data_IF_214304392549
#
_entry.id   IF_214304392549
#
_cell.length_a   1.000
_cell.length_b   1.000
_cell.length_c   1.000
_cell.angle_alpha   90.00
_cell.angle_beta   90.00
_cell.angle_gamma   90.00
#
_symmetry.space_group_name_H-M   'P 1'
#
loop_
_entity.id
_entity.type
_entity.pdbx_description
1 polymer ?
#
# COMPACT_ATOMS: atom_id res chain seq x y z
N UNK A 1 -56.04 -24.35 -51.98
CA UNK A 1 -57.49 -24.58 -51.91
C UNK A 1 -58.04 -23.38 -50.52
N UNK A 2 -59.12 -23.50 -50.64
CA UNK A 2 -59.31 -22.37 -50.01
C UNK A 2 -59.87 -21.87 -48.54
N UNK A 3 -60.17 -20.64 -48.12
CA UNK A 3 -61.89 -20.08 -48.10
C UNK A 3 -61.55 -19.94 -46.29
N UNK A 4 -61.91 -18.91 -45.67
CA UNK A 4 -63.01 -17.97 -45.80
C UNK A 4 -63.14 -16.65 -44.66
N UNK A 5 -63.11 -15.56 -45.40
CA UNK A 5 -63.62 -14.76 -44.66
C UNK A 5 -65.06 -14.63 -43.52
N UNK A 6 -64.46 -14.06 -42.69
CA UNK A 6 -65.88 -13.59 -42.25
C UNK A 6 -65.57 -11.99 -41.42
N UNK A 7 -66.17 -10.87 -42.26
CA UNK A 7 -66.31 -9.67 -41.62
C UNK A 7 -67.52 -9.30 -40.58
N UNK A 8 -67.70 -9.05 -39.73
CA UNK A 8 -68.91 -8.50 -38.60
C UNK A 8 -68.12 -7.28 -38.01
N UNK A 9 -68.77 -6.62 -38.66
CA UNK A 9 -68.95 -5.18 -38.47
C UNK A 9 -69.11 -4.61 -36.85
N UNK A 10 -68.41 -4.06 -36.04
CA UNK A 10 -68.90 -3.28 -34.99
C UNK A 10 -69.40 -2.06 -35.35
N UNK A 11 -70.18 -1.25 -36.05
CA UNK A 11 -70.70 0.35 -35.65
C UNK A 11 -71.45 0.27 -34.15
N UNK A 12 -70.85 0.92 -33.42
CA UNK A 12 -71.80 1.37 -31.92
C UNK A 12 -71.53 1.28 -30.82
N UNK A 13 -70.82 2.08 -30.49
CA UNK A 13 -70.08 2.37 -29.30
C UNK A 13 -69.58 3.68 -29.38
N UNK A 14 -69.78 4.79 -29.92
CA UNK A 14 -68.65 6.06 -29.96
C UNK A 14 -69.61 7.00 -29.34
N UNK A 15 -70.01 7.62 -28.21
CA UNK A 15 -70.57 8.25 -27.63
C UNK A 15 -71.10 8.26 -25.71
N UNK A 16 -69.95 7.79 -25.22
CA UNK A 16 -70.11 7.92 -23.71
C UNK A 16 -68.90 8.07 -22.78
N UNK A 17 -67.61 8.45 -23.57
CA UNK A 17 -66.58 8.58 -22.70
C UNK A 17 -65.75 10.00 -22.86
N UNK A 18 -66.35 10.87 -22.77
CA UNK A 18 -66.09 12.29 -23.08
C UNK A 18 -67.20 13.27 -22.06
N UNK A 19 -66.85 12.72 -20.71
CA UNK A 19 -67.21 14.07 -19.58
C UNK A 19 -66.58 13.40 -18.12
N UNK A 20 -65.61 12.65 -18.05
CA UNK A 20 -64.74 12.53 -17.03
C UNK A 20 -63.39 13.10 -17.35
N UNK A 21 -62.82 13.55 -18.11
CA UNK A 21 -61.32 14.23 -18.53
C UNK A 21 -60.68 16.22 -18.01
N UNK A 22 -61.44 16.24 -16.46
CA UNK A 22 -61.83 17.62 -16.21
C UNK A 22 -61.98 17.55 -14.97
N UNK A 23 -60.72 17.00 -13.44
CA UNK A 23 -60.69 17.25 -12.45
C UNK A 23 -59.25 16.46 -12.30
N UNK A 24 -58.07 16.72 -12.78
CA UNK A 24 -56.75 16.55 -12.22
C UNK A 24 -56.06 17.75 -12.36
N UNK A 25 -56.45 18.67 -11.34
CA UNK A 25 -55.71 20.13 -10.84
C UNK A 25 -54.53 19.42 -10.09
N UNK A 26 -53.90 19.63 -11.27
CA UNK A 26 -51.79 19.59 -10.20
C UNK A 26 -51.98 19.93 -9.05
N UNK A 27 -51.85 18.90 -7.98
CA UNK A 27 -51.01 19.24 -7.24
C UNK A 27 -49.32 18.64 -6.94
N UNK A 28 -48.52 19.72 -7.82
CA UNK A 28 -47.50 20.22 -8.17
C UNK A 28 -46.60 19.80 -6.60
N UNK A 29 -46.90 18.77 -5.88
CA UNK A 29 -46.46 18.65 -4.63
C UNK A 29 -44.56 19.11 -5.14
N UNK A 30 -44.21 20.01 -5.26
CA UNK A 30 -42.52 20.14 -4.59
C UNK A 30 -42.30 19.49 -3.80
N UNK A 31 -41.91 17.80 -4.18
CA UNK A 31 -40.69 17.46 -3.77
C UNK A 31 -40.01 18.35 -3.47
N UNK A 32 -39.57 18.97 -2.12
CA UNK A 32 -38.19 19.53 -1.79
C UNK A 32 -37.39 18.18 -1.89
N UNK A 33 -36.07 18.70 -2.66
CA UNK A 33 -35.40 17.77 -2.58
C UNK A 33 -34.62 17.90 -1.01
N UNK A 34 -35.05 17.04 -0.14
CA UNK A 34 -34.57 17.16 1.10
C UNK A 34 -33.08 16.46 1.85
N UNK A 35 -32.90 15.93 0.60
CA UNK A 35 -31.74 14.53 0.61
C UNK A 35 -30.58 15.39 -0.11
N UNK A 36 -30.25 16.85 -0.98
CA UNK A 36 -29.75 17.69 -1.28
C UNK A 36 -28.65 17.89 -0.01
N UNK A 37 -27.61 17.41 -0.27
CA UNK A 37 -26.43 17.44 0.57
C UNK A 37 -26.06 19.13 1.13
N UNK A 38 -25.96 19.58 1.97
CA UNK A 38 -25.58 20.87 2.60
C UNK A 38 -24.46 21.49 2.76
N UNK A 39 -24.19 22.12 2.00
CA UNK A 39 -22.89 22.63 1.82
C UNK A 39 -22.47 24.02 2.21
N UNK A 40 -21.36 24.69 2.82
CA UNK A 40 -21.04 25.78 3.68
C UNK A 40 -21.03 27.29 2.22
N UNK A 41 -21.95 27.98 2.56
CA UNK A 41 -21.71 28.79 1.30
C UNK A 41 -20.69 29.86 1.10
N UNK A 42 -20.21 29.71 2.17
CA UNK A 42 -18.35 30.37 2.18
C UNK A 42 -17.59 29.83 2.05
N UNK A 43 -17.46 28.51 1.87
CA UNK A 43 -16.24 27.20 1.66
C UNK A 43 -15.42 27.41 2.96
N UNK A 44 -14.14 27.19 2.52
CA UNK A 44 -12.97 27.33 3.84
C UNK A 44 -13.62 28.69 4.92
N UNK A 45 -13.69 29.59 4.68
CA UNK A 45 -14.07 30.71 5.04
C UNK A 45 -15.04 30.70 6.69
N UNK A 46 -15.88 29.67 6.04
CA UNK A 46 -17.29 29.42 7.07
C UNK A 46 -16.08 28.23 8.15
N UNK A 47 -14.70 27.69 8.00
CA UNK A 47 -14.16 26.21 8.49
C UNK A 47 -13.70 27.31 9.54
N UNK A 48 -13.01 27.85 9.15
CA UNK A 48 -11.69 28.83 9.82
C UNK A 48 -12.62 30.03 10.91
N UNK A 49 -13.63 29.79 11.23
CA UNK A 49 -14.17 30.59 12.41
C UNK A 49 -14.13 29.97 13.40
N UNK A 50 -14.03 28.99 13.29
CA UNK A 50 -13.66 28.06 14.63
C UNK A 50 -12.54 26.87 14.90
N UNK A 51 -11.99 26.70 13.33
CA UNK A 51 -11.06 25.70 13.23
C UNK A 51 -9.72 26.92 12.18
N UNK A 52 -9.06 27.43 12.78
CA UNK A 52 -7.91 28.55 13.15
C UNK A 52 -6.61 27.68 13.33
N UNK A 53 -6.61 26.60 13.97
CA UNK A 53 -5.29 25.81 15.03
C UNK A 53 -4.02 25.82 13.67
N UNK A 54 -3.37 25.44 13.56
CA UNK A 54 -2.11 25.62 13.09
C UNK A 54 -2.32 23.97 12.29
N UNK A 55 -2.43 23.04 12.85
CA UNK A 55 -2.73 21.98 11.73
C UNK A 55 -3.50 21.75 10.94
N UNK A 56 -4.95 22.47 11.11
CA UNK A 56 -6.10 22.48 10.26
C UNK A 56 -5.62 23.84 9.34
N UNK A 57 -4.65 24.67 8.93
CA UNK A 57 -4.35 25.51 8.40
C UNK A 57 -3.15 25.06 8.05
N UNK A 58 -2.20 24.22 8.03
CA UNK A 58 -1.34 23.23 7.52
C UNK A 58 -1.74 22.96 6.03
N UNK A 59 -2.89 23.04 5.94
CA UNK A 59 -3.63 22.53 4.53
C UNK A 59 -3.15 23.26 3.11
N UNK A 60 -3.04 24.64 3.41
CA UNK A 60 -2.70 25.54 2.34
C UNK A 60 -1.51 25.89 1.99
N UNK A 61 -0.31 24.89 2.79
CA UNK A 61 0.94 24.58 2.38
C UNK A 61 1.42 22.90 1.69
N UNK A 62 -0.08 22.62 1.62
CA UNK A 62 0.02 21.03 0.96
C UNK A 62 -0.25 21.01 -0.31
N UNK A 63 -0.30 20.09 -1.12
CA UNK A 63 -0.73 20.14 -2.60
C UNK A 63 -2.02 20.08 -2.55
N UNK A 64 -2.76 19.83 -2.02
CA UNK A 64 -4.46 19.69 -2.64
C UNK A 64 -4.74 21.09 -2.13
N UNK A 65 -3.84 22.28 -1.83
CA UNK A 65 -4.45 23.60 -1.72
C UNK A 65 -4.24 24.83 -2.61
N UNK A 66 -4.11 24.46 -3.79
CA UNK A 66 -3.32 24.93 -5.24
C UNK A 66 -4.64 25.48 -6.05
N UNK A 67 -4.73 26.90 -5.93
CA UNK A 67 -6.24 27.26 -6.03
C UNK A 67 -6.16 27.46 -7.45
N UNK A 68 -4.57 27.87 -8.23
CA UNK A 68 -4.66 27.29 -10.07
C UNK A 68 -4.78 26.18 -10.60
N UNK A 69 -4.77 25.08 -9.62
CA UNK A 69 -5.15 23.64 -10.26
C UNK A 69 -6.29 23.33 -9.84
N UNK A 70 -7.29 23.25 -11.42
CA UNK A 70 -8.65 22.60 -11.14
C UNK A 70 -8.94 21.59 -10.45
N UNK A 71 -8.14 20.40 -10.39
CA UNK A 71 -8.22 19.04 -10.01
C UNK A 71 -8.01 19.42 -8.22
N UNK A 72 -7.29 20.26 -7.98
CA UNK A 72 -6.89 20.76 -6.46
C UNK A 72 -8.59 20.96 -5.31
N UNK A 73 -8.52 19.88 -4.48
CA UNK A 73 -9.91 20.44 -3.84
C UNK A 73 -9.89 21.89 -3.27
N UNK A 74 -9.26 22.95 -3.36
CA UNK A 74 -8.87 24.38 -3.48
C UNK A 74 -8.77 25.09 -4.93
N UNK A 75 -9.03 24.66 -5.61
CA UNK A 75 -9.03 24.94 -7.25
C UNK A 75 -10.32 25.64 -7.08
N UNK A 76 -10.84 26.75 -8.00
CA UNK A 76 -11.76 27.53 -8.59
C UNK A 76 -12.58 26.91 -8.55
N UNK A 77 -14.15 27.00 -8.04
CA UNK A 77 -15.23 26.37 -8.02
C UNK A 77 -14.94 24.54 -7.19
N UNK A 78 -14.64 24.68 -6.63
CA UNK A 78 -14.26 23.57 -6.03
C UNK A 78 -14.59 23.74 -4.39
N UNK A 79 -15.32 22.35 -3.70
CA UNK A 79 -15.80 22.40 -2.20
C UNK A 79 -14.60 22.66 -1.07
N UNK A 80 -13.41 22.51 -1.19
CA UNK A 80 -12.39 23.16 0.00
C UNK A 80 -12.25 21.69 0.83
N UNK A 81 -12.63 22.46 1.95
CA UNK A 81 -12.24 21.74 3.14
C UNK A 81 -13.81 20.59 3.02
N UNK A 82 -14.35 20.77 2.51
CA UNK A 82 -15.94 19.75 1.79
C UNK A 82 -15.68 18.77 1.25
N UNK A 83 -14.29 19.07 0.30
CA UNK A 83 -13.97 17.78 -0.81
C UNK A 83 -13.53 16.74 0.33
N UNK A 84 -13.34 16.70 1.11
CA UNK A 84 -13.16 15.79 1.87
C UNK A 84 -13.87 15.43 3.40
N UNK A 85 -13.66 16.46 4.12
CA UNK A 85 -14.86 16.17 5.32
C UNK A 85 -16.27 16.33 4.63
N UNK A 86 -16.58 15.86 3.27
CA UNK A 86 -18.34 16.49 3.30
C UNK A 86 -18.84 17.19 3.83
N UNK A 87 -19.90 17.49 2.90
CA UNK A 87 -21.00 18.53 3.58
C UNK A 87 -20.58 19.12 5.23
N UNK A 88 -20.63 20.15 5.40
CA UNK A 88 -20.44 20.93 6.37
C UNK A 88 -21.30 22.29 6.79
N UNK A 89 -22.35 22.19 6.11
CA UNK A 89 -23.36 23.28 6.13
C UNK A 89 -23.93 23.56 7.61
N UNK A 90 -24.94 22.08 8.20
CA UNK A 90 -25.31 21.36 9.04
C UNK A 90 -24.72 21.61 10.31
N UNK A 91 -22.99 20.98 10.36
CA UNK A 91 -22.18 20.82 11.14
C UNK A 91 -21.84 22.99 11.38
N UNK A 92 -21.45 23.38 11.21
CA UNK A 92 -21.18 25.48 10.58
C UNK A 92 -22.44 25.82 11.20
N UNK A 93 -23.86 25.23 10.94
CA UNK A 93 -24.72 26.33 11.67
C UNK A 93 -25.19 26.21 12.51
N UNK A 94 -26.27 27.04 13.19
CA UNK A 94 -26.82 27.20 14.71
C UNK A 94 -27.27 25.90 15.22
N UNK A 95 -26.38 25.38 16.83
CA UNK A 95 -26.90 24.16 17.21
C UNK A 95 -27.13 24.80 18.69
N UNK A 96 -28.59 24.43 19.04
CA UNK A 96 -29.09 24.94 20.85
C UNK A 96 -28.29 24.87 21.59
N UNK A 97 -28.10 25.58 23.00
CA UNK A 97 -26.59 25.06 23.99
C UNK A 97 -27.07 23.78 24.06
N UNK A 98 -25.99 22.86 24.41
CA UNK A 98 -26.03 21.30 25.12
C UNK A 98 -26.36 20.64 24.01
N UNK A 99 -26.87 20.64 22.91
CA UNK A 99 -26.59 19.91 21.57
C UNK A 99 -25.10 20.03 20.89
N UNK A 100 -24.68 18.62 20.36
CA UNK A 100 -24.03 18.64 19.86
C UNK A 100 -23.57 18.84 18.42
N UNK A 101 -22.85 19.16 17.54
CA UNK A 101 -22.86 19.50 16.29
C UNK A 101 -22.68 18.38 15.40
N UNK A 102 -23.97 18.25 14.50
CA UNK A 102 -23.54 17.10 13.23
C UNK A 102 -22.00 16.86 12.67
N UNK A 103 -21.80 15.41 13.09
CA UNK A 103 -20.34 15.20 12.57
C UNK A 103 -20.15 15.46 11.02
N UNK A 104 -19.01 15.76 10.51
CA UNK A 104 -18.32 15.84 9.67
C UNK A 104 -17.19 14.70 9.01
N UNK A 105 -17.14 14.09 8.46
CA UNK A 105 -15.82 12.95 7.84
C UNK A 105 -14.48 13.11 8.70
N UNK A 106 -14.23 12.37 9.64
CA UNK A 106 -13.31 12.26 10.48
C UNK A 106 -12.39 11.27 9.95
N UNK A 107 -10.54 11.72 9.61
CA UNK A 107 -9.80 10.82 9.28
C UNK A 107 -9.12 9.87 9.89
N UNK A 108 -8.37 8.86 9.96
CA UNK A 108 -7.79 8.24 10.68
C UNK A 108 -8.51 6.69 11.30
N UNK A 109 -7.85 6.18 11.74
CA UNK A 109 -8.59 4.25 11.73
C UNK A 109 -9.24 4.66 13.19
N UNK A 110 -8.85 5.77 14.25
CA UNK A 110 -9.67 5.78 15.33
C UNK A 110 -10.35 6.90 15.31
N UNK A 111 -11.04 7.60 14.48
CA UNK A 111 -11.75 8.17 13.63
C UNK A 111 -13.37 7.29 13.98
N UNK A 112 -14.10 8.46 14.65
CA UNK A 112 -15.84 7.75 14.26
C UNK A 112 -16.09 7.78 13.05
N UNK A 113 -15.48 8.15 12.47
CA UNK A 113 -15.68 7.68 10.72
C UNK A 113 -15.78 6.17 9.98
N UNK A 114 -16.16 5.45 9.72
CA UNK A 114 -16.10 4.11 8.91
C UNK A 114 -14.68 3.97 7.74
N UNK A 115 -14.11 3.40 8.07
CA UNK A 115 -12.55 3.72 6.91
C UNK A 115 -12.81 3.63 5.75
N UNK A 116 -13.59 2.25 5.17
CA UNK A 116 -14.19 2.47 3.67
C UNK A 116 -14.84 4.04 3.14
N UNK A 117 -15.88 4.60 4.04
CA UNK A 117 -16.31 6.10 4.07
C UNK A 117 -14.89 7.18 3.39
N UNK A 118 -14.24 7.20 4.62
CA UNK A 118 -13.33 7.49 4.50
C UNK A 118 -12.40 7.37 3.50
N UNK A 119 -12.07 6.64 3.02
CA UNK A 119 -11.28 5.94 2.05
C UNK A 119 -11.65 6.39 0.68
N UNK A 120 -13.28 6.71 0.29
CA UNK A 120 -14.12 6.80 -0.57
C UNK A 120 -13.66 8.56 -1.10
N UNK A 121 -13.88 9.31 -0.07
CA UNK A 121 -13.44 10.64 -0.49
C UNK A 121 -11.94 11.35 -1.39
N UNK A 122 -10.98 9.74 -0.95
CA UNK A 122 -9.53 10.31 -1.36
C UNK A 122 -9.93 9.25 -2.92
N UNK A 123 -10.54 8.42 -3.12
CA UNK A 123 -10.16 7.54 -4.38
C UNK A 123 -11.43 8.38 -4.83
N UNK A 124 -12.35 9.27 -4.99
CA UNK A 124 -13.00 10.09 -6.07
C UNK A 124 -12.08 11.00 -6.70
N UNK A 125 -10.73 11.31 -6.89
CA UNK A 125 -9.46 11.89 -7.10
C UNK A 125 -8.23 10.76 -7.38
N UNK A 126 -8.54 10.14 -6.58
CA UNK A 126 -7.07 9.16 -6.67
C UNK A 126 -7.12 8.02 -7.37
N UNK A 127 -7.82 8.03 -8.16
CA UNK A 127 -8.83 6.62 -8.92
C UNK A 127 -7.76 6.16 -9.93
N UNK A 128 -6.77 6.66 -10.11
CA UNK A 128 -5.32 6.80 -11.20
C UNK A 128 -4.45 4.94 -10.57
N UNK A 129 -3.69 4.98 -10.90
CA UNK A 129 -2.28 3.91 -10.82
C UNK A 129 -2.32 3.16 -9.26
N UNK A 130 -2.58 4.04 -8.36
CA UNK A 130 -2.77 3.97 -6.90
C UNK A 130 -3.98 3.57 -6.25
N UNK A 131 -5.23 3.69 -6.98
CA UNK A 131 -6.40 3.50 -6.18
C UNK A 131 -6.42 2.33 -6.76
N UNK A 132 -6.35 1.51 -7.96
CA UNK A 132 -6.94 0.39 -9.06
C UNK A 132 -5.97 -0.46 -8.10
N UNK A 133 -4.93 -0.12 -7.71
CA UNK A 133 -4.00 -1.48 -6.70
C UNK A 133 -4.90 -1.48 -5.45
N UNK A 134 -5.31 -0.58 -4.90
CA UNK A 134 -5.75 -0.78 -3.40
C UNK A 134 -6.88 -1.39 -3.37
N UNK A 135 -8.19 -1.46 -3.70
CA UNK A 135 -8.75 -2.70 -3.55
C UNK A 135 -8.13 -3.88 -3.83
N UNK A 136 -8.61 -4.91 -2.20
CA UNK A 136 -8.27 -5.99 -2.32
C UNK A 136 -7.16 -6.24 -1.94
N UNK A 137 -6.13 -5.31 -1.62
CA UNK A 137 -4.35 -5.04 -1.17
C UNK A 137 -4.88 -5.30 0.12
N UNK A 138 -3.39 -5.86 0.76
CA UNK A 138 -3.48 -6.41 2.18
C UNK A 138 -3.99 -4.81 3.25
N UNK A 139 -3.81 -4.06 2.69
CA UNK A 139 -4.00 -2.63 3.86
C UNK A 139 -5.49 -2.59 3.76
N UNK A 140 -5.77 -2.79 2.35
CA UNK A 140 -7.68 -2.26 2.03
C UNK A 140 -8.19 -3.61 3.22
N UNK A 141 -7.64 -4.74 3.34
CA UNK A 141 -8.49 -6.05 3.36
C UNK A 141 -8.38 -5.78 5.09
N UNK A 142 -7.25 -5.41 5.65
CA UNK A 142 -7.11 -4.65 7.04
C UNK A 142 -7.94 -3.56 7.62
N UNK A 143 -8.85 -3.10 6.95
CA UNK A 143 -8.88 -1.81 6.72
C UNK A 143 -8.47 -0.77 7.50
N UNK A 144 -7.14 -0.33 7.07
CA UNK A 144 -6.44 0.71 7.02
C UNK A 144 -6.90 1.89 6.00
N UNK A 145 -7.02 3.26 7.19
CA UNK A 145 -7.28 4.42 6.28
C UNK A 145 -5.95 4.91 5.84
N UNK A 146 -6.60 5.46 4.51
CA UNK A 146 -5.48 6.19 3.82
C UNK A 146 -4.81 7.15 5.00
N UNK A 147 -6.02 8.18 5.41
CA UNK A 147 -5.63 8.89 6.61
C UNK A 147 -4.40 8.15 7.55
N UNK A 148 -4.50 6.67 7.70
CA UNK A 148 -2.90 6.21 9.01
C UNK A 148 -1.65 5.97 8.46
N UNK A 149 -1.59 6.66 7.37
CA UNK A 149 -0.02 6.97 6.02
C UNK A 149 -0.21 8.36 5.66
N UNK A 150 -1.10 8.92 5.50
CA UNK A 150 -1.23 9.83 4.51
C UNK A 150 -1.47 11.13 5.38
N UNK A 151 -0.92 12.64 5.33
CA UNK A 151 -1.21 13.59 5.75
C UNK A 151 -1.23 15.04 4.74
N UNK A 152 -3.04 14.98 4.75
CA UNK A 152 -3.23 16.15 3.80
C UNK A 152 -2.46 17.21 3.97
N UNK A 153 -2.45 17.62 5.29
CA UNK A 153 -2.34 18.71 6.53
C UNK A 153 -1.05 19.77 6.56
N UNK A 154 -0.03 18.69 5.43
CA UNK A 154 1.33 19.20 5.77
C UNK A 154 1.84 19.58 4.25
N UNK A 155 2.72 20.60 4.67
CA UNK A 155 3.69 21.12 3.41
C UNK A 155 4.12 19.51 2.95
N UNK A 156 4.89 18.70 3.72
CA UNK A 156 5.93 17.60 2.89
C UNK A 156 4.86 16.58 3.66
N UNK A 157 4.02 15.23 2.76
CA UNK A 157 3.05 14.33 3.66
C UNK A 157 5.00 12.96 4.06
N UNK A 158 5.33 12.65 5.42
CA UNK A 158 6.27 12.17 5.62
C UNK A 158 6.12 10.61 5.28
N UNK A 159 5.15 9.89 4.47
CA UNK A 159 4.90 8.73 4.25
C UNK A 159 5.48 9.00 2.97
N UNK A 160 5.93 9.64 2.03
CA UNK A 160 6.17 10.42 1.08
C UNK A 160 7.57 10.99 0.67
N UNK A 161 7.98 10.65 1.85
CA UNK A 161 9.65 10.85 1.86
C UNK A 161 10.60 9.81 2.15
N UNK A 162 11.64 9.11 1.96
CA UNK A 162 12.33 8.14 1.94
C UNK A 162 13.15 8.65 3.57
N UNK A 163 13.17 9.43 3.92
CA UNK A 163 14.17 10.03 5.38
C UNK A 163 13.01 9.64 6.42
N UNK A 164 12.04 9.87 6.15
CA UNK A 164 10.70 9.80 7.04
C UNK A 164 9.92 8.74 6.79
N UNK A 165 9.64 8.05 5.50
CA UNK A 165 8.37 6.89 5.29
C UNK A 165 9.10 5.64 6.08
N UNK A 166 10.12 5.12 6.67
CA UNK A 166 10.09 4.28 7.33
C UNK A 166 9.53 4.75 8.81
N UNK A 167 9.16 5.83 9.44
CA UNK A 167 8.71 5.67 11.05
C UNK A 167 7.10 5.48 10.60
N UNK A 168 6.74 6.11 9.61
CA UNK A 168 4.92 6.03 9.50
C UNK A 168 4.73 4.40 9.52
N UNK A 169 5.46 3.60 9.01
CA UNK A 169 5.19 2.25 8.90
C UNK A 169 5.25 1.17 9.68
N UNK A 170 6.81 1.97 10.67
CA UNK A 170 6.75 1.32 12.04
C UNK A 170 5.90 1.52 13.16
N UNK A 171 5.10 2.65 13.06
CA UNK A 171 4.10 2.92 13.90
C UNK A 171 3.06 1.53 13.82
N UNK A 172 3.21 0.20 13.03
CA UNK A 172 2.29 -0.60 12.77
C UNK A 172 2.96 -1.92 12.59
N UNK A 173 4.11 -1.72 11.58
CA UNK A 173 5.44 -2.62 11.73
C UNK A 173 6.36 -2.70 12.73
N UNK A 174 5.68 -3.00 13.58
CA UNK A 174 7.06 -2.97 14.74
C UNK A 174 8.34 -4.41 14.86
N UNK A 175 7.49 -4.87 14.35
CA UNK A 175 8.52 -6.50 13.57
C UNK A 175 9.55 -5.80 13.03
N UNK A 176 9.29 -5.43 11.91
CA UNK A 176 10.65 -4.46 10.41
C UNK A 176 11.14 -3.72 11.55
N UNK A 177 10.31 -2.75 12.20
CA UNK A 177 11.19 -2.00 13.15
C UNK A 177 12.24 -2.65 14.04
N UNK A 178 12.07 -3.26 14.68
CA UNK A 178 13.25 -4.30 15.52
C UNK A 178 14.07 -4.78 14.40
N UNK A 179 13.51 -5.37 13.12
CA UNK A 179 14.59 -6.11 12.09
C UNK A 179 15.85 -4.68 11.86
N UNK A 180 14.68 -3.80 11.25
CA UNK A 180 15.46 -2.66 10.69
C UNK A 180 16.97 -2.17 11.36
N UNK A 181 16.73 -2.23 12.97
CA UNK A 181 17.43 -1.98 14.13
C UNK A 181 18.93 -2.70 13.77
N UNK A 182 18.72 -3.75 13.41
CA UNK A 182 20.01 -5.09 13.41
C UNK A 182 21.57 -4.18 12.82
N UNK A 183 22.38 -4.95 13.28
CA UNK A 183 23.66 -4.71 12.56
C UNK A 183 24.11 -4.84 10.95
N UNK A 184 22.93 -5.72 11.18
CA UNK A 184 23.71 -5.94 9.15
C UNK A 184 22.08 -5.73 8.64
N UNK A 185 21.58 -4.56 8.22
CA UNK A 185 20.07 -4.29 7.70
C UNK A 185 20.35 -2.95 6.34
N UNK A 186 19.81 -3.53 5.79
CA UNK A 186 19.41 -2.29 4.73
C UNK A 186 19.57 -0.74 5.55
N UNK A 187 20.03 0.41 4.54
CA UNK A 187 20.00 1.81 4.93
C UNK A 187 19.14 2.67 5.41
N UNK A 188 17.55 1.82 5.64
CA UNK A 188 16.22 2.39 6.07
C UNK A 188 16.40 3.06 6.99
N UNK A 189 17.00 2.60 8.28
CA UNK A 189 17.53 3.46 9.48
C UNK A 189 18.19 4.82 9.29
N UNK A 190 18.83 5.15 8.12
CA UNK A 190 19.45 6.24 7.86
C UNK A 190 18.75 6.98 6.59
N UNK A 191 17.85 6.73 6.19
CA UNK A 191 16.96 7.64 5.07
C UNK A 191 17.59 7.05 3.92
N UNK A 192 17.91 6.37 3.21
CA UNK A 192 19.03 5.51 2.41
C UNK A 192 17.79 4.98 1.36
N UNK A 193 16.91 4.54 1.86
CA UNK A 193 16.35 3.62 1.65
C UNK A 193 14.79 3.52 2.38
N UNK A 194 13.75 3.41 1.62
CA UNK A 194 12.42 3.32 2.55
C UNK A 194 11.97 1.85 2.01
N UNK A 195 11.01 1.81 2.89
CA UNK A 195 9.98 0.34 2.39
C UNK A 195 9.74 0.42 1.21
N UNK A 196 8.98 1.37 0.70
CA UNK A 196 8.62 1.36 -1.05
C UNK A 196 9.72 1.03 -2.11
N UNK A 197 10.80 1.16 -1.93
CA UNK A 197 11.80 0.52 -2.60
C UNK A 197 11.82 -0.79 -2.97
N UNK A 198 10.93 -1.75 -1.69
CA UNK A 198 10.96 -3.44 -2.07
C UNK A 198 9.57 -3.39 -2.04
N UNK A 199 8.46 -2.55 -1.59
CA UNK A 199 6.88 -3.19 -1.46
C UNK A 199 6.55 -1.75 -2.23
N UNK A 200 5.29 -2.19 -3.11
CA UNK A 200 4.41 -1.84 -3.82
C UNK A 200 3.22 -1.43 -2.71
N UNK A 201 3.10 -0.69 -1.57
CA UNK A 201 2.82 -0.44 -0.70
C UNK A 201 0.55 -0.38 -0.37
N UNK A 202 0.41 0.10 -1.74
CA UNK A 202 -0.99 0.43 -2.08
C UNK A 202 -1.57 -0.79 -3.13
N UNK A 203 -0.74 -1.97 -2.63
CA UNK A 203 -1.44 -3.64 -3.29
C UNK A 203 -0.66 -3.74 -4.47
N UNK A 204 -0.84 -5.19 -4.71
CA UNK A 204 -0.16 -5.54 -5.73
C UNK A 204 -0.53 -7.29 -5.51
N UNK A 205 -0.68 -7.88 -6.62
CA UNK A 205 -0.69 -9.91 -6.37
C UNK A 205 0.23 -10.36 -6.08
N UNK A 206 1.42 -9.96 -5.80
CA UNK A 206 2.65 -10.15 -5.52
C UNK A 206 3.05 -10.94 -3.50
N UNK A 207 3.62 -11.43 -3.54
CA UNK A 207 3.92 -11.94 -1.96
C UNK A 207 4.08 -10.92 -1.28
N UNK A 208 3.86 -10.84 0.05
CA UNK A 208 4.31 -9.54 0.67
C UNK A 208 3.98 -8.40 0.22
N UNK A 209 3.32 -8.41 -1.03
CA UNK A 209 3.56 -6.75 -1.49
C UNK A 209 5.03 -6.30 -2.11
N UNK A 210 5.84 -7.09 -2.79
CA UNK A 210 6.87 -6.92 -3.55
C UNK A 210 6.62 -6.05 -4.33
N UNK A 211 7.74 -5.39 -4.30
CA UNK A 211 7.63 -4.35 -6.08
C UNK A 211 7.71 -5.05 -7.42
N UNK A 212 8.26 -6.36 -6.97
CA UNK A 212 7.73 -7.36 -8.34
C UNK A 212 7.43 -8.60 -8.07
N UNK A 213 7.11 -9.35 -9.13
CA UNK A 213 6.98 -10.76 -9.24
C UNK A 213 7.34 -11.69 -7.87
N UNK A 214 8.79 -11.80 -7.80
CA UNK A 214 9.30 -12.26 -7.28
C UNK A 214 10.29 -11.91 -5.77
N UNK A 215 10.52 -12.71 -4.76
CA UNK A 215 12.04 -12.05 -4.10
C UNK A 215 12.64 -11.29 -4.46
N UNK A 216 13.61 -12.83 -6.19
CA UNK A 216 14.66 -12.72 -6.65
C UNK A 216 14.74 -10.91 -7.66
N UNK A 217 13.15 -11.24 -8.26
CA UNK A 217 13.68 -9.78 -9.27
C UNK A 217 13.29 -8.51 -8.32
N UNK A 218 12.75 -8.14 -7.17
CA UNK A 218 13.09 -7.33 -6.58
C UNK A 218 14.06 -7.12 -5.81
N UNK A 219 15.24 -7.91 -5.33
CA UNK A 219 16.47 -7.78 -5.27
C UNK A 219 17.53 -7.48 -6.73
N UNK A 220 17.15 -8.52 -7.34
CA UNK A 220 18.01 -7.56 -8.65
C UNK A 220 17.89 -6.37 -9.16
N UNK A 221 16.77 -5.37 -8.75
CA UNK A 221 16.28 -4.08 -9.17
C UNK A 221 17.82 -3.20 -8.51
N UNK A 222 18.40 -3.80 -7.79
CA UNK A 222 19.70 -3.10 -6.60
C UNK A 222 20.55 -4.14 -7.09
N UNK A 223 21.14 -5.24 -7.25
CA UNK A 223 21.59 -6.60 -6.74
C UNK A 223 21.70 -7.24 -8.13
N UNK A 224 21.81 -6.55 -9.04
CA UNK A 224 22.06 -6.86 -10.59
C UNK A 224 23.53 -7.79 -10.91
N UNK A 225 24.32 -7.73 -10.32
CA UNK A 225 25.45 -8.52 -10.48
C UNK A 225 25.56 -10.38 -9.48
N UNK A 226 24.20 -9.93 -8.84
CA UNK A 226 24.23 -11.54 -8.63
C UNK A 226 22.82 -12.39 -9.49
N UNK A 227 22.73 -11.95 -10.23
CA UNK A 227 21.63 -12.34 -11.02
C UNK A 227 21.94 -13.49 -12.18
N UNK A 228 23.32 -13.73 -12.80
CA UNK A 228 23.74 -14.04 -13.71
C UNK A 228 23.46 -13.82 -15.39
N UNK A 229 22.91 -14.69 -16.05
CA UNK A 229 23.29 -16.09 -16.04
C UNK A 229 25.04 -16.66 -15.61
N UNK A 230 24.91 -17.89 -15.07
CA UNK A 230 26.36 -18.47 -14.61
C UNK A 230 26.27 -19.30 -15.23
N UNK A 231 27.77 -19.61 -15.39
CA UNK A 231 27.74 -21.51 -16.24
C UNK A 231 27.75 -22.45 -14.92
N UNK A 232 27.55 -22.19 -13.77
CA UNK A 232 27.84 -22.79 -12.27
C UNK A 232 26.94 -22.03 -11.39
N UNK A 233 25.64 -22.82 -11.23
CA UNK A 233 24.42 -22.49 -10.79
C UNK A 233 24.33 -22.27 -9.53
N UNK A 234 23.62 -22.07 -8.38
CA UNK A 234 23.56 -22.55 -6.86
C UNK A 234 22.17 -22.59 -6.98
N UNK A 235 21.76 -23.29 -7.27
CA UNK A 235 20.15 -23.86 -6.88
C UNK A 235 19.34 -22.93 -6.14
N UNK A 236 19.73 -23.18 -4.53
CA UNK A 236 19.20 -21.89 -3.80
C UNK A 236 19.00 -20.90 -3.69
N UNK A 237 20.24 -20.32 -4.59
CA UNK A 237 20.19 -18.73 -5.33
C UNK A 237 18.95 -18.62 -6.56
N UNK A 238 19.14 -19.19 -7.20
CA UNK A 238 17.99 -19.31 -8.30
C UNK A 238 16.60 -19.32 -7.67
N UNK A 239 16.30 -19.95 -6.76
CA UNK A 239 14.80 -20.20 -6.55
C UNK A 239 14.68 -18.95 -5.45
N UNK A 240 15.52 -18.46 -4.94
CA UNK A 240 14.87 -17.41 -3.84
C UNK A 240 15.92 -17.27 -2.83
N UNK A 241 15.99 -15.77 -2.82
CA UNK A 241 17.38 -15.27 -1.68
C UNK A 241 16.91 -15.18 -0.53
N UNK A 242 15.64 -15.54 0.04
CA UNK A 242 15.31 -15.38 1.37
C UNK A 242 15.98 -16.65 1.98
N UNK A 243 16.00 -17.92 1.06
CA UNK A 243 16.56 -18.93 1.92
C UNK A 243 17.99 -19.06 2.27
N UNK A 244 18.52 -17.78 2.38
CA UNK A 244 19.88 -17.13 2.83
C UNK A 244 19.80 -15.75 3.52
N UNK A 245 19.03 -15.20 3.03
CA UNK A 245 18.87 -13.59 3.74
C UNK A 245 17.48 -13.33 4.38
N UNK A 246 17.92 -12.38 5.18
CA UNK A 246 17.01 -11.74 6.11
C UNK A 246 16.60 -10.53 5.56
N UNK A 247 15.90 -10.32 4.13
CA UNK A 247 16.19 -8.89 3.89
C UNK A 247 16.15 -7.17 4.61
N UNK A 248 14.84 -7.48 5.82
CA UNK A 248 14.66 -6.60 6.58
C UNK A 248 16.10 -6.72 7.83
N UNK A 249 17.04 -7.32 7.83
CA UNK A 249 17.79 -7.36 8.61
C UNK A 249 18.17 -8.53 9.21
N UNK A 250 19.54 -8.62 9.90
CA UNK A 250 20.28 -9.94 11.21
C UNK A 250 21.26 -9.32 11.57
N UNK A 251 21.56 -10.22 12.50
CA UNK A 251 22.71 -10.27 13.03
C UNK A 251 24.04 -10.46 12.92
N UNK A 252 23.88 -11.30 11.65
CA UNK A 252 25.17 -11.88 11.16
C UNK A 252 25.32 -11.15 9.40
N UNK A 253 26.95 -11.14 9.20
CA UNK A 253 27.51 -10.57 8.14
C UNK A 253 26.48 -10.79 6.86
N UNK A 254 26.84 -9.96 5.85
CA UNK A 254 25.38 -9.99 4.84
C UNK A 254 23.96 -10.18 4.67
N UNK A 255 23.45 -9.40 6.03
CA UNK A 255 21.81 -10.23 6.37
C UNK A 255 21.99 -11.74 6.04
N UNK A 256 22.68 -12.68 6.34
CA UNK A 256 22.61 -13.83 6.18
C UNK A 256 21.56 -14.48 7.30
N UNK A 257 20.61 -14.79 7.11
CA UNK A 257 19.60 -15.51 8.33
C UNK A 257 19.93 -16.39 9.48
N UNK A 258 21.08 -17.24 9.21
CA UNK A 258 22.04 -17.67 10.54
C UNK A 258 23.19 -17.54 10.00
N UNK A 259 24.53 -17.42 11.29
CA UNK A 259 25.85 -18.15 10.80
C UNK A 259 26.10 -18.63 9.84
N UNK A 260 27.44 -18.21 8.93
CA UNK A 260 27.63 -19.23 7.50
C UNK A 260 27.57 -20.83 7.83
N UNK A 261 28.50 -21.09 8.92
CA UNK A 261 28.59 -22.51 8.96
C UNK A 261 27.18 -23.29 9.29
N UNK A 262 26.37 -22.84 9.78
CA UNK A 262 24.86 -23.70 10.45
C UNK A 262 23.94 -23.14 9.08
N UNK A 263 23.96 -22.58 8.17
CA UNK A 263 23.43 -21.66 7.19
C UNK A 263 24.21 -23.14 6.32
N UNK A 264 24.64 -23.22 5.83
CA UNK A 264 25.40 -23.81 4.60
C UNK A 264 24.91 -25.50 5.13
N UNK A 265 25.25 -25.75 6.19
CA UNK A 265 24.97 -26.90 6.97
C UNK A 265 23.55 -27.69 6.79
N UNK A 266 22.92 -26.72 7.06
CA UNK A 266 21.03 -26.98 7.29
C UNK A 266 20.67 -27.50 5.49
N UNK A 267 21.66 -27.41 4.48
CA UNK A 267 21.29 -28.50 3.48
C UNK A 267 22.87 -29.48 3.07
N UNK A 268 24.00 -29.11 3.35
CA UNK A 268 25.20 -29.76 2.98
C UNK A 268 25.78 -29.95 4.41
N UNK A 269 25.21 -31.53 4.33
CA UNK A 269 25.63 -32.71 5.22
C UNK A 269 27.11 -32.80 5.32
N UNK A 270 27.54 -33.64 4.20
CA UNK A 270 28.98 -34.34 4.54
C UNK A 270 29.49 -34.63 3.23
N UNK A 271 28.97 -33.86 1.97
CA UNK A 271 29.81 -34.15 0.14
C UNK A 271 31.14 -33.54 0.50
N UNK A 272 32.51 -34.68 -0.02
CA UNK A 272 33.49 -34.11 -0.21
C UNK A 272 34.59 -33.64 0.61
N UNK A 273 33.95 -33.17 1.58
CA UNK A 273 35.40 -33.02 3.53
C UNK A 273 34.00 -32.90 4.23
N UNK A 274 34.47 -32.91 5.61
CA UNK A 274 33.56 -32.68 6.58
C UNK A 274 32.72 -31.56 6.75
N UNK A 275 31.48 -31.03 6.80
CA UNK A 275 30.55 -30.19 6.98
C UNK A 275 30.56 -29.22 8.01
N UNK A 276 30.88 -30.39 9.22
CA UNK A 276 30.35 -30.35 10.68
C UNK A 276 31.39 -29.28 11.19
N UNK A 277 31.23 -28.94 12.45
CA UNK A 277 32.25 -28.28 13.22
C UNK A 277 33.80 -28.72 12.99
N UNK A 278 34.50 -28.40 12.79
CA UNK A 278 35.90 -29.40 12.29
C UNK A 278 36.22 -29.66 14.04
N UNK A 279 36.70 -30.24 14.02
CA UNK A 279 37.83 -31.08 15.37
C UNK A 279 39.05 -31.49 14.80
N UNK A 280 39.80 -32.46 15.44
CA UNK A 280 40.82 -32.60 14.85
C UNK A 280 40.79 -34.18 14.12
N UNK A 281 39.36 -34.63 14.15
CA UNK A 281 39.09 -35.92 13.31
C UNK A 281 38.68 -35.67 12.34
N UNK A 282 38.05 -34.86 12.26
CA UNK A 282 37.52 -33.68 10.65
C UNK A 282 38.52 -33.55 9.35
N UNK A 283 39.70 -33.31 10.04
CA UNK A 283 41.00 -32.69 9.12
C UNK A 283 41.53 -33.79 8.04
N UNK A 284 41.92 -33.64 7.38
CA UNK A 284 42.97 -34.53 6.47
C UNK A 284 44.05 -34.85 7.11
N UNK A 285 45.13 -34.21 7.77
CA UNK A 285 46.11 -34.19 7.97
C UNK A 285 46.01 -34.53 9.81
N UNK A 286 44.97 -34.86 10.16
CA UNK A 286 44.28 -34.91 11.80
C UNK A 286 45.20 -33.80 12.66
N UNK A 287 45.33 -32.81 12.25
CA UNK A 287 45.98 -31.30 12.53
C UNK A 287 45.01 -30.59 12.65
N UNK A 288 43.96 -30.04 13.61
CA UNK A 288 43.31 -29.02 13.25
C UNK A 288 44.21 -27.48 12.94
N UNK A 289 43.60 -27.02 11.58
CA UNK A 289 44.47 -25.59 11.32
C UNK A 289 43.48 -24.54 12.22
N UNK A 290 44.11 -23.24 13.10
CA UNK A 290 43.31 -22.49 13.36
C UNK A 290 42.27 -21.56 12.41
N UNK A 291 43.24 -21.56 10.73
CA UNK A 291 41.99 -21.30 9.76
C UNK A 291 41.23 -22.02 9.70
N UNK A 292 40.63 -23.28 9.82
CA UNK A 292 39.72 -24.14 9.57
C UNK A 292 38.71 -23.90 10.42
N UNK A 293 39.49 -23.93 12.11
CA UNK A 293 38.27 -24.16 13.15
C UNK A 293 37.83 -22.83 13.44
N UNK A 294 36.85 -22.37 13.52
CA UNK A 294 35.58 -21.57 13.55
C UNK A 294 35.31 -20.78 11.90
N UNK A 295 36.12 -21.33 11.07
CA UNK A 295 35.91 -20.47 9.84
C UNK A 295 34.60 -20.37 8.81
N UNK A 296 33.94 -19.53 8.26
CA UNK A 296 32.89 -19.88 6.89
C UNK A 296 33.81 -20.19 6.21
N UNK A 297 32.55 -21.61 5.19
CA UNK A 297 32.47 -22.05 3.97
C UNK A 297 33.03 -21.15 3.11
N UNK A 298 32.69 -19.79 3.23
CA UNK A 298 32.88 -18.92 2.18
C UNK A 298 34.21 -18.54 2.09
N UNK A 299 35.47 -19.12 3.02
CA UNK A 299 36.18 -18.73 2.87
C UNK A 299 37.15 -19.62 1.50
N UNK A 300 36.67 -20.58 1.08
CA UNK A 300 37.07 -21.24 -0.23
C UNK A 300 35.80 -21.50 -1.13
N UNK A 301 34.80 -21.78 -0.99
CA UNK A 301 33.12 -21.18 -1.62
C UNK A 301 32.88 -20.28 -1.24
N UNK A 302 33.35 -18.83 -2.47
CA UNK A 302 33.35 -17.87 -2.15
C UNK A 302 32.16 -17.28 -3.53
N UNK A 303 31.94 -18.04 -4.53
CA UNK A 303 31.25 -17.59 -5.32
C UNK A 303 29.58 -18.67 -5.34
N UNK A 304 29.73 -18.15 -3.76
CA UNK A 304 27.56 -18.57 -3.39
C UNK A 304 26.80 -18.66 -4.69
N UNK A 305 26.68 -17.51 -5.06
CA UNK A 305 25.58 -16.89 -5.74
C UNK A 305 26.21 -17.51 -6.89
N UNK A 306 26.83 -17.93 -7.74
CA UNK A 306 27.33 -18.72 -9.16
C UNK A 306 28.62 -18.51 -9.46
N UNK A 307 29.29 -18.89 -10.22
CA UNK A 307 30.53 -18.97 -11.12
C UNK A 307 30.68 -19.09 -12.65
N UNK A 308 31.02 -18.32 -12.74
CA UNK A 308 31.39 -18.18 -14.81
C UNK A 308 32.72 -18.91 -14.98
N UNK A 309 33.52 -19.23 -13.90
CA UNK A 309 34.87 -20.19 -13.84
C UNK A 309 34.99 -21.20 -14.34
N UNK A 310 35.96 -21.79 -15.73
CA UNK A 310 35.24 -22.99 -16.11
C UNK A 310 36.02 -24.11 -15.07
N UNK A 311 36.33 -24.24 -13.81
CA UNK A 311 36.21 -25.04 -12.74
C UNK A 311 35.58 -24.62 -11.63
N UNK A 312 34.30 -23.78 -11.72
CA UNK A 312 33.36 -23.24 -10.65
C UNK A 312 32.40 -24.53 -9.84
N UNK A 313 32.75 -25.91 -10.26
CA UNK A 313 31.33 -26.38 -10.18
C UNK A 313 31.28 -26.46 -8.86
N UNK A 314 32.15 -25.90 -7.82
CA UNK A 314 32.51 -26.23 -6.63
C UNK A 314 32.36 -24.96 -5.85
N UNK A 315 31.74 -23.48 -6.80
CA UNK A 315 31.70 -22.32 -6.61
C UNK A 315 32.57 -22.30 -5.78
N UNK A 316 34.06 -22.50 -6.43
CA UNK A 316 35.36 -21.79 -5.77
C UNK A 316 36.08 -21.15 -6.83
N UNK A 317 36.83 -19.95 -6.55
CA UNK A 317 37.42 -19.39 -7.75
C UNK A 317 38.69 -20.49 -8.67
#
# INVERSE_FOLDING_TARGET
>A
MPTSTNRRSYRGILLLTMALAAISASASVSAQDQDAPDYSRKGADTCFQCHDDQVTLGIFRSKHAVPTDPSSPFGHGQLQCEACHGPGGDHAGRVRRGQERPPVVLFGSDSGTPVPEQNAYCMDCHLGDTGSAWHGGEHDMNTVACADCHNSHVERDPVLSTATQAEVCFDCHQQQRTQAMKPYAHPVRHGKMDCSSCHSTHGNTADGMLARTTLNDTCYDCHAETRGPYLWEHAPVAEDCGNCHDPHGSNYPGMLSMRAPTLCQSCHSQDGHPSLPQDQRGLPSGIASTYLLGQSCLNCHDQVHGSNHPSGSKLMR
#
